data_IF_215356376521
#
_entry.id   IF_215356376521
#
_cell.length_a   1.000
_cell.length_b   1.000
_cell.length_c   1.000
_cell.angle_alpha   90.00
_cell.angle_beta   90.00
_cell.angle_gamma   90.00
#
_symmetry.space_group_name_H-M   'P 1'
#
loop_
_entity.id
_entity.type
_entity.pdbx_description
1 polymer ?
#
# COMPACT_ATOMS: atom_id res chain seq x y z
N UNK A 1 -53.16 12.05 33.99
CA UNK A 1 -52.78 10.93 34.75
C UNK A 1 -52.03 10.11 34.55
N UNK A 2 -50.82 9.84 35.44
CA UNK A 2 -50.12 8.76 35.60
C UNK A 2 -50.84 7.55 35.53
N UNK A 3 -49.97 6.48 34.00
CA UNK A 3 -50.44 5.17 34.24
C UNK A 3 -50.88 4.35 35.71
N UNK A 4 -49.57 4.83 36.24
CA UNK A 4 -49.83 3.81 37.74
C UNK A 4 -50.84 4.68 38.63
N UNK A 5 -51.03 5.96 38.66
CA UNK A 5 -52.43 6.41 39.38
C UNK A 5 -54.17 5.76 38.73
N UNK A 6 -53.76 5.15 37.26
CA UNK A 6 -54.73 4.83 36.83
C UNK A 6 -55.01 3.33 37.26
N UNK A 7 -54.41 2.29 36.95
CA UNK A 7 -53.61 1.13 37.83
C UNK A 7 -54.56 1.16 39.09
N UNK A 8 -53.91 2.20 40.07
CA UNK A 8 -54.06 2.37 41.48
C UNK A 8 -55.80 2.84 42.01
N UNK A 9 -56.13 3.80 40.82
CA UNK A 9 -57.85 3.74 40.29
C UNK A 9 -58.38 2.89 40.65
N UNK A 10 -58.30 2.19 39.50
CA UNK A 10 -58.81 0.70 39.22
C UNK A 10 -59.06 -0.56 39.92
N UNK A 11 -58.03 -0.33 41.18
CA UNK A 11 -57.58 -1.55 42.54
C UNK A 11 -58.33 -1.39 43.15
N UNK A 12 -58.80 0.46 43.69
CA UNK A 12 -60.06 0.26 44.37
C UNK A 12 -60.97 0.03 44.42
N UNK A 13 -61.36 0.18 42.99
CA UNK A 13 -62.64 -0.40 42.44
C UNK A 13 -63.79 -1.76 42.79
N UNK A 14 -62.57 -2.77 42.90
CA UNK A 14 -63.02 -4.06 43.42
C UNK A 14 -64.01 -3.93 43.99
N UNK A 15 -65.47 -4.89 43.56
CA UNK A 15 -66.23 -5.31 44.23
C UNK A 15 -67.07 -3.76 44.68
N UNK A 16 -66.86 -3.23 44.21
CA UNK A 16 -67.96 -1.56 44.20
C UNK A 16 -69.22 -2.10 42.87
N UNK A 17 -68.94 -2.87 42.26
CA UNK A 17 -70.39 -3.31 41.32
C UNK A 17 -70.61 -4.65 41.58
N UNK A 18 -71.82 -4.88 41.87
CA UNK A 18 -72.71 -5.84 42.44
C UNK A 18 -73.11 -7.07 41.29
N UNK A 19 -72.30 -6.37 39.70
CA UNK A 19 -72.46 -7.22 38.77
C UNK A 19 -71.22 -8.31 38.38
N UNK A 20 -71.74 -9.26 37.77
CA UNK A 20 -70.13 -10.40 37.58
C UNK A 20 -69.45 -9.61 36.15
N UNK A 21 -70.55 -9.12 35.16
CA UNK A 21 -70.20 -8.28 34.05
C UNK A 21 -69.09 -6.92 34.47
N UNK A 22 -69.27 -6.22 35.41
CA UNK A 22 -68.42 -4.94 35.56
C UNK A 22 -67.37 -5.45 36.38
N UNK A 23 -67.34 -6.38 36.77
CA UNK A 23 -65.23 -7.07 38.17
C UNK A 23 -64.85 -7.45 36.42
N UNK A 24 -65.45 -7.92 35.70
CA UNK A 24 -64.78 -9.02 34.64
C UNK A 24 -64.28 -7.55 33.95
N UNK A 25 -65.11 -6.70 33.32
CA UNK A 25 -64.26 -5.52 32.94
C UNK A 25 -63.21 -5.25 33.39
N UNK A 26 -63.07 -4.54 35.13
CA UNK A 26 -62.33 -4.18 35.36
C UNK A 26 -61.10 -4.97 35.41
N UNK A 27 -61.33 -6.38 35.70
CA UNK A 27 -60.18 -6.98 35.57
C UNK A 27 -58.82 -6.98 34.18
N UNK A 28 -59.91 -7.33 33.09
CA UNK A 28 -59.76 -6.88 31.85
C UNK A 28 -58.45 -5.63 31.74
N UNK A 29 -59.12 -4.38 32.06
CA UNK A 29 -58.83 -2.91 31.90
C UNK A 29 -57.40 -3.08 32.67
N UNK A 30 -57.48 -3.75 33.80
CA UNK A 30 -56.48 -3.83 35.02
C UNK A 30 -55.43 -4.72 34.13
N UNK A 31 -55.64 -5.67 33.64
CA UNK A 31 -54.81 -6.37 32.66
C UNK A 31 -54.23 -5.61 31.77
N UNK A 32 -55.13 -5.37 30.88
CA UNK A 32 -54.39 -4.41 29.44
C UNK A 32 -53.34 -2.82 30.35
N UNK A 33 -53.47 -2.59 31.28
CA UNK A 33 -52.87 -1.52 32.19
C UNK A 33 -51.77 -2.04 32.69
N UNK A 34 -51.68 -3.07 33.18
CA UNK A 34 -50.77 -3.92 33.23
C UNK A 34 -49.36 -4.33 32.20
N UNK A 35 -50.05 -4.35 31.57
CA UNK A 35 -49.51 -4.41 30.25
C UNK A 35 -48.40 -3.61 29.25
N UNK A 36 -49.03 -2.32 29.83
CA UNK A 36 -48.42 -0.85 29.22
C UNK A 36 -47.61 -0.28 30.53
N UNK A 37 -47.49 -1.10 31.48
CA UNK A 37 -46.35 -0.71 33.02
C UNK A 37 -45.26 -1.39 32.43
N UNK A 38 -45.14 -2.20 31.75
CA UNK A 38 -43.50 -3.02 31.34
C UNK A 38 -42.09 -2.08 31.43
N UNK A 39 -40.97 -2.07 31.80
CA UNK A 39 -40.62 -0.85 32.19
C UNK A 39 -40.06 -0.41 30.74
N UNK A 40 -40.09 1.01 30.84
CA UNK A 40 -38.80 2.01 30.19
C UNK A 40 -37.61 1.56 29.90
N UNK A 41 -37.14 1.51 28.83
CA UNK A 41 -35.53 1.54 28.18
C UNK A 41 -35.29 2.49 27.16
N UNK A 42 -35.49 3.44 26.62
CA UNK A 42 -35.46 3.80 25.68
C UNK A 42 -35.51 3.90 24.20
N UNK A 43 -35.88 4.94 23.50
CA UNK A 43 -36.20 4.66 21.74
C UNK A 43 -35.92 4.04 20.99
N UNK A 44 -34.51 3.46 21.50
CA UNK A 44 -34.10 2.72 20.60
C UNK A 44 -34.87 0.80 20.54
N UNK A 45 -35.47 0.61 21.43
CA UNK A 45 -36.17 -0.36 21.23
C UNK A 45 -37.73 -0.48 20.62
N UNK A 46 -38.52 1.25 20.79
CA UNK A 46 -39.68 1.15 20.85
C UNK A 46 -40.11 0.38 18.89
N UNK A 47 -39.14 1.02 17.93
CA UNK A 47 -39.26 0.08 16.86
C UNK A 47 -39.17 -1.09 16.36
N UNK A 48 -38.35 -1.70 17.25
CA UNK A 48 -38.95 -3.20 16.99
C UNK A 48 -39.90 -3.52 17.46
N UNK A 49 -40.36 -2.56 18.96
CA UNK A 49 -41.74 -3.58 19.21
C UNK A 49 -43.13 -3.45 18.43
N UNK A 50 -42.47 -2.12 17.62
CA UNK A 50 -44.24 -1.76 17.20
C UNK A 50 -44.37 -2.80 16.13
N UNK A 51 -43.55 -2.95 15.35
CA UNK A 51 -42.59 -3.59 14.26
C UNK A 51 -43.15 -5.47 14.20
N UNK A 52 -42.79 -5.83 15.24
CA UNK A 52 -43.14 -6.77 16.56
C UNK A 52 -44.63 -7.09 16.45
N UNK A 53 -45.64 -6.30 16.81
CA UNK A 53 -46.93 -5.77 17.24
C UNK A 53 -47.05 -5.86 15.58
N UNK A 54 -46.91 -5.29 14.44
CA UNK A 54 -47.57 -5.02 13.35
C UNK A 54 -47.46 -6.82 12.89
N UNK A 55 -46.25 -7.08 12.55
CA UNK A 55 -46.18 -8.77 12.11
C UNK A 55 -46.96 -9.74 12.79
N UNK A 56 -47.42 -9.16 14.35
CA UNK A 56 -48.18 -10.27 15.13
C UNK A 56 -49.49 -10.45 14.41
N UNK A 57 -50.17 -9.38 14.00
CA UNK A 57 -51.21 -8.82 13.34
C UNK A 57 -51.69 -9.51 12.02
N UNK A 58 -50.45 -9.19 11.23
CA UNK A 58 -49.98 -9.87 9.77
C UNK A 58 -50.62 -11.30 9.84
N UNK A 59 -49.96 -11.74 10.84
CA UNK A 59 -49.32 -12.96 11.04
C UNK A 59 -51.00 -13.98 11.50
N UNK A 60 -51.98 -13.14 11.66
CA UNK A 60 -53.50 -13.41 12.15
C UNK A 60 -54.40 -13.77 11.52
N UNK A 61 -54.18 -12.67 10.17
CA UNK A 61 -54.65 -13.04 8.74
C UNK A 61 -54.43 -13.88 7.91
N UNK A 62 -55.76 -14.59 7.13
CA UNK A 62 -55.44 -15.64 6.35
C UNK A 62 -54.43 -15.18 5.30
N UNK A 63 -53.62 -16.32 4.87
CA UNK A 63 -52.25 -16.05 3.84
C UNK A 63 -52.44 -15.13 2.64
N UNK A 64 -53.54 -15.32 1.88
CA UNK A 64 -53.35 -13.98 0.88
C UNK A 64 -53.98 -12.94 1.72
N UNK A 65 -54.46 -12.24 1.96
CA UNK A 65 -54.96 -11.01 2.57
C UNK A 65 -53.09 -10.65 3.32
N UNK A 66 -52.62 -11.58 3.97
CA UNK A 66 -51.10 -11.24 4.67
C UNK A 66 -50.39 -10.27 3.49
N UNK A 67 -50.43 -11.10 2.42
CA UNK A 67 -49.15 -10.83 0.93
C UNK A 67 -50.08 -8.84 0.48
N UNK A 68 -50.94 -9.00 0.57
CA UNK A 68 -52.21 -8.08 -0.27
C UNK A 68 -51.29 -7.02 1.28
N UNK A 69 -52.09 -7.01 2.29
CA UNK A 69 -51.15 -6.01 3.68
C UNK A 69 -49.97 -5.73 3.40
N UNK A 70 -49.20 -6.42 3.26
CA UNK A 70 -47.72 -6.40 3.23
C UNK A 70 -47.74 -5.46 1.95
N UNK A 71 -47.94 -5.82 0.87
CA UNK A 71 -47.58 -4.51 -0.55
C UNK A 71 -48.29 -3.26 -0.16
N UNK A 72 -49.33 -3.48 0.47
CA UNK A 72 -50.09 -2.28 0.68
C UNK A 72 -49.24 -1.02 1.76
N UNK A 73 -48.71 -1.75 2.73
CA UNK A 73 -47.86 -1.26 3.29
C UNK A 73 -46.68 -0.33 3.08
N UNK A 74 -45.84 -1.51 2.34
CA UNK A 74 -44.90 -1.23 1.33
C UNK A 74 -44.71 -0.43 0.71
N UNK A 75 -46.27 -0.02 -0.19
CA UNK A 75 -46.90 1.18 -0.91
C UNK A 75 -46.80 2.61 -0.28
N UNK A 76 -47.04 2.67 1.23
CA UNK A 76 -47.12 3.64 1.89
C UNK A 76 -46.02 4.37 1.63
N UNK A 77 -44.72 3.51 2.56
CA UNK A 77 -43.19 4.20 2.76
C UNK A 77 -42.66 3.74 1.40
N UNK A 78 -42.98 3.59 0.24
CA UNK A 78 -42.61 3.32 -1.19
C UNK A 78 -41.45 4.36 -1.33
N UNK A 79 -41.40 5.37 -1.12
CA UNK A 79 -41.09 6.69 -1.20
C UNK A 79 -40.06 7.52 -0.47
N UNK A 80 -40.16 6.60 0.70
CA UNK A 80 -39.68 7.27 1.90
C UNK A 80 -38.30 5.70 1.91
N UNK A 81 -38.83 4.57 1.21
CA UNK A 81 -37.79 3.54 1.49
C UNK A 81 -36.75 3.47 -0.12
N UNK A 82 -37.59 4.45 -0.92
CA UNK A 82 -36.99 4.37 -2.53
C UNK A 82 -35.93 5.30 -2.40
N UNK A 83 -35.98 6.33 -1.39
CA UNK A 83 -34.81 7.32 -1.46
C UNK A 83 -33.72 6.58 -0.08
N UNK A 84 -34.22 5.94 0.99
CA UNK A 84 -33.21 5.33 1.78
C UNK A 84 -32.47 4.29 1.12
N UNK A 85 -32.80 2.85 0.20
CA UNK A 85 -32.36 2.23 -0.12
C UNK A 85 -31.47 2.30 -1.31
N UNK A 86 -31.52 3.39 -2.03
CA UNK A 86 -30.27 3.87 -2.99
C UNK A 86 -29.42 4.38 -2.07
N UNK A 87 -29.65 5.17 -0.93
CA UNK A 87 -29.15 6.01 -0.44
C UNK A 87 -27.84 5.27 0.55
N UNK A 88 -27.95 3.91 0.48
CA UNK A 88 -27.08 2.79 1.39
C UNK A 88 -26.59 2.37 0.55
N UNK A 89 -27.58 2.03 -0.18
CA UNK A 89 -26.06 1.30 -1.44
C UNK A 89 -25.40 2.08 -2.16
N UNK A 90 -25.54 3.16 -2.58
CA UNK A 90 -24.62 4.35 -3.40
C UNK A 90 -23.57 4.42 -2.04
N UNK A 91 -24.14 4.99 -0.62
CA UNK A 91 -22.95 5.00 -0.23
C UNK A 91 -21.96 3.77 0.78
N UNK A 92 -22.24 2.76 0.42
CA UNK A 92 -21.97 1.25 0.70
C UNK A 92 -20.87 1.62 -0.97
N UNK A 93 -21.29 1.14 -1.84
CA UNK A 93 -20.62 1.04 -2.75
C UNK A 93 -19.72 2.37 -2.92
N UNK A 94 -19.96 3.19 -2.63
CA UNK A 94 -19.02 4.74 -2.24
C UNK A 94 -17.51 4.05 -1.77
N UNK A 95 -17.85 3.48 -0.58
CA UNK A 95 -17.16 3.21 0.43
C UNK A 95 -16.57 1.83 0.23
N UNK A 96 -17.02 0.75 -0.41
CA UNK A 96 -16.29 -0.06 -0.97
C UNK A 96 -15.26 0.29 -2.05
N UNK A 97 -16.20 1.04 -2.97
CA UNK A 97 -15.41 1.58 -4.42
C UNK A 97 -13.55 2.39 -3.47
N UNK A 98 -14.03 3.18 -2.80
CA UNK A 98 -13.22 3.54 -2.50
C UNK A 98 -12.12 3.12 -1.46
N UNK A 99 -12.48 2.06 -1.09
CA UNK A 99 -11.79 0.58 -0.50
C UNK A 99 -11.07 0.26 -1.67
N UNK A 100 -11.74 -0.45 -1.97
CA UNK A 100 -10.55 -0.86 -3.69
C UNK A 100 -9.79 0.06 -4.54
N UNK A 101 -10.24 1.23 -4.57
CA UNK A 101 -9.25 2.02 -4.92
C UNK A 101 -7.92 2.32 -4.13
N UNK A 102 -7.80 2.29 -2.93
CA UNK A 102 -6.71 2.26 -2.07
C UNK A 102 -6.06 1.00 -2.07
N UNK A 103 -6.49 0.25 -2.18
CA UNK A 103 -5.86 -1.30 -2.47
C UNK A 103 -4.82 -1.27 -3.31
N UNK A 104 -5.82 -0.84 -4.79
CA UNK A 104 -5.39 -0.78 -6.20
C UNK A 104 -3.98 0.29 -5.99
N UNK A 105 -4.22 1.24 -5.23
CA UNK A 105 -2.73 2.18 -5.53
C UNK A 105 -1.58 1.61 -4.42
N UNK A 106 -2.06 0.80 -3.42
CA UNK A 106 -0.75 -0.53 -2.76
C UNK A 106 -0.22 -1.65 -3.99
N UNK A 107 -0.94 -1.66 -4.61
CA UNK A 107 -0.79 -2.89 -5.91
C UNK A 107 -0.15 -1.92 -6.55
N UNK A 108 -0.12 -0.62 -6.91
CA UNK A 108 0.50 -0.13 -7.90
C UNK A 108 1.99 0.31 -7.77
N UNK A 109 1.83 0.65 -5.96
CA UNK A 109 3.31 1.30 -5.23
C UNK A 109 3.73 -0.54 -5.10
N UNK A 110 3.62 -1.37 -4.64
CA UNK A 110 4.45 -2.63 -4.73
C UNK A 110 4.55 -3.20 -6.13
N UNK A 111 3.93 -2.98 -7.22
CA UNK A 111 4.24 -3.44 -8.29
C UNK A 111 5.61 -2.49 -9.13
N UNK A 112 5.39 -1.08 -8.72
CA UNK A 112 7.11 -0.68 -9.11
C UNK A 112 7.92 -1.25 -8.86
N UNK A 113 7.83 -0.75 -6.97
CA UNK A 113 8.87 -1.77 -6.46
C UNK A 113 9.25 -2.89 -6.92
N UNK A 114 8.65 -3.72 -6.88
CA UNK A 114 8.70 -5.43 -7.71
C UNK A 114 9.70 -5.20 -9.27
N UNK A 115 9.37 -4.30 -9.86
CA UNK A 115 9.55 -4.08 -11.40
C UNK A 115 11.04 -3.26 -11.47
N UNK A 116 11.03 -2.55 -10.55
CA UNK A 116 12.30 -1.78 -10.11
C UNK A 116 13.56 -2.59 -11.20
N UNK A 117 14.40 -2.18 -12.09
CA UNK A 117 15.43 -2.50 -13.18
C UNK A 117 16.69 -2.14 -11.92
N UNK A 118 17.83 -3.18 -12.59
CA UNK A 118 19.41 -2.57 -12.35
C UNK A 118 20.08 -1.42 -13.24
N UNK A 119 19.87 -0.64 -13.19
CA UNK A 119 21.07 0.21 -14.05
C UNK A 119 22.72 0.65 -13.33
N UNK A 120 23.58 0.61 -13.93
CA UNK A 120 24.95 1.28 -13.74
C UNK A 120 24.39 2.83 -13.44
N UNK A 121 25.81 2.90 -12.63
CA UNK A 121 25.48 4.56 -11.76
C UNK A 121 25.93 5.53 -13.36
N UNK A 122 26.42 5.34 -14.09
CA UNK A 122 26.38 6.30 -15.40
C UNK A 122 24.66 6.55 -15.91
N UNK A 123 24.13 5.43 -15.67
CA UNK A 123 22.94 5.66 -16.26
C UNK A 123 21.96 6.39 -15.46
N UNK A 124 21.80 6.10 -14.07
CA UNK A 124 21.49 6.94 -12.84
C UNK A 124 21.59 8.26 -13.28
N UNK A 125 22.91 9.01 -13.09
CA UNK A 125 23.50 9.90 -12.98
C UNK A 125 22.44 10.59 -14.20
N UNK A 126 22.57 10.20 -15.46
CA UNK A 126 22.02 11.02 -16.71
C UNK A 126 20.03 10.91 -16.63
N UNK A 127 19.40 9.32 -15.99
CA UNK A 127 18.07 9.45 -15.33
C UNK A 127 17.90 10.86 -14.92
N UNK A 128 18.39 10.79 -13.54
CA UNK A 128 18.44 12.16 -12.18
C UNK A 128 18.80 13.36 -12.79
N UNK A 129 19.64 13.73 -14.02
CA UNK A 129 19.93 14.96 -15.01
C UNK A 129 18.35 15.02 -15.88
N UNK A 130 17.81 13.97 -16.53
CA UNK A 130 16.95 13.81 -17.07
C UNK A 130 15.46 15.06 -16.28
N UNK A 131 15.09 14.30 -15.32
CA UNK A 131 14.04 14.42 -14.10
C UNK A 131 14.37 16.08 -14.05
N UNK A 132 15.78 16.59 -13.63
CA UNK A 132 15.57 18.07 -13.38
C UNK A 132 15.05 18.79 -14.68
N UNK A 133 15.10 18.27 -15.46
CA UNK A 133 14.59 19.15 -16.96
C UNK A 133 12.85 18.97 -16.90
N UNK A 134 12.76 17.70 -17.16
CA UNK A 134 11.36 17.68 -17.26
C UNK A 134 10.50 16.14 -16.27
N UNK A 135 9.59 15.99 -16.25
CA UNK A 135 8.86 14.65 -15.73
C UNK A 135 8.39 14.14 -17.24
N UNK A 136 8.31 14.18 -18.05
CA UNK A 136 8.07 13.74 -19.61
C UNK A 136 9.07 12.45 -19.63
N UNK A 137 8.37 11.59 -20.04
CA UNK A 137 9.37 10.28 -20.88
C UNK A 137 9.90 11.03 -22.18
N UNK A 138 9.33 11.65 -22.88
CA UNK A 138 9.73 11.80 -24.09
C UNK A 138 11.16 13.15 -24.24
N UNK A 139 10.90 13.44 -23.55
CA UNK A 139 12.13 14.54 -23.01
C UNK A 139 13.62 14.35 -22.70
N UNK A 140 13.40 12.87 -21.36
CA UNK A 140 14.28 11.94 -20.33
C UNK A 140 14.69 12.07 -22.02
N UNK A 141 14.05 10.60 -23.02
CA UNK A 141 14.94 10.00 -23.73
C UNK A 141 15.66 11.23 -25.14
N UNK A 142 14.89 12.33 -24.83
CA UNK A 142 15.91 13.31 -26.18
C UNK A 142 16.95 13.88 -25.36
N UNK A 143 16.64 14.08 -23.58
CA UNK A 143 18.10 14.57 -23.14
C UNK A 143 19.43 13.32 -22.98
N UNK A 144 19.46 12.27 -23.28
CA UNK A 144 20.20 11.31 -23.45
C UNK A 144 21.27 11.35 -25.04
N UNK A 145 20.42 12.31 -25.53
CA UNK A 145 21.42 12.04 -27.31
C UNK A 145 22.04 13.40 -26.77
N UNK A 146 22.03 14.37 -26.01
CA UNK A 146 23.55 15.19 -25.45
C UNK A 146 24.10 15.53 -24.10
N UNK A 147 23.37 14.88 -23.65
CA UNK A 147 24.16 14.93 -22.04
C UNK A 147 25.05 13.55 -21.53
N UNK A 148 24.52 12.42 -22.39
CA UNK A 148 25.41 10.73 -22.15
C UNK A 148 26.82 11.11 -22.06
N UNK A 149 27.41 10.17 -21.33
CA UNK A 149 28.64 10.14 -21.57
C UNK A 149 28.74 9.42 -22.97
N UNK A 150 30.17 9.06 -23.47
CA UNK A 150 30.44 7.90 -24.13
C UNK A 150 29.76 6.44 -23.72
N UNK A 151 29.84 6.45 -22.56
CA UNK A 151 29.90 4.55 -21.71
C UNK A 151 28.12 4.93 -22.09
N UNK A 152 27.36 5.90 -21.70
CA UNK A 152 26.20 6.02 -21.49
C UNK A 152 25.97 5.83 -23.36
N UNK A 153 26.35 6.60 -23.92
CA UNK A 153 25.88 6.33 -24.86
C UNK A 153 26.16 5.11 -26.14
N UNK A 154 27.26 4.11 -25.99
CA UNK A 154 28.02 2.82 -25.83
C UNK A 154 26.70 1.90 -25.64
N UNK A 155 26.29 1.98 -23.89
CA UNK A 155 25.44 1.13 -23.59
C UNK A 155 23.97 1.72 -24.07
N UNK A 156 23.24 2.50 -24.19
CA UNK A 156 22.27 2.89 -24.91
C UNK A 156 21.95 3.23 -26.12
N UNK A 157 22.86 2.72 -26.72
CA UNK A 157 22.54 2.04 -28.29
C UNK A 157 22.32 0.78 -28.64
N UNK A 158 22.54 -0.23 -27.80
CA UNK A 158 21.71 -1.30 -27.57
C UNK A 158 20.03 -1.66 -27.08
N UNK A 159 19.20 -1.87 -28.27
CA UNK A 159 17.93 -1.78 -28.01
C UNK A 159 17.32 -2.17 -26.55
N UNK A 160 17.94 -3.46 -25.78
CA UNK A 160 17.43 -3.53 -24.72
C UNK A 160 17.68 -2.69 -23.49
N UNK A 161 18.61 -1.96 -23.63
CA UNK A 161 19.09 -0.92 -22.71
C UNK A 161 17.93 0.02 -22.73
N UNK A 162 17.69 1.01 -23.99
CA UNK A 162 16.61 1.62 -24.12
C UNK A 162 15.53 1.21 -23.53
N UNK A 163 15.21 -0.28 -23.62
CA UNK A 163 13.98 -1.03 -22.93
C UNK A 163 14.11 -1.14 -21.34
N UNK A 164 15.20 -0.64 -20.88
CA UNK A 164 15.81 -0.56 -19.26
C UNK A 164 15.92 0.75 -18.81
N UNK A 165 16.25 1.72 -19.96
CA UNK A 165 16.15 2.80 -19.39
C UNK A 165 14.40 3.55 -19.36
N UNK A 166 13.95 3.48 -20.12
CA UNK A 166 12.50 3.72 -19.97
C UNK A 166 11.90 2.96 -18.56
N UNK A 167 11.84 1.78 -18.35
CA UNK A 167 11.71 1.15 -16.98
C UNK A 167 12.51 1.53 -15.79
N UNK A 168 13.36 1.90 -16.13
CA UNK A 168 14.32 2.77 -15.06
C UNK A 168 13.31 4.02 -14.74
N UNK A 169 12.49 4.84 -15.70
CA UNK A 169 12.18 6.14 -15.57
C UNK A 169 10.95 5.65 -14.90
N UNK A 170 9.84 4.61 -15.56
CA UNK A 170 8.85 4.58 -14.74
C UNK A 170 8.52 4.47 -13.78
N UNK A 171 8.84 2.61 -13.61
CA UNK A 171 8.88 2.15 -12.34
C UNK A 171 9.94 2.16 -11.35
N UNK A 172 11.16 3.25 -11.35
CA UNK A 172 11.85 3.26 -10.84
C UNK A 172 13.39 2.54 -11.01
N UNK A 173 14.31 2.46 -10.43
CA UNK A 173 15.83 1.80 -10.68
C UNK A 173 16.31 1.53 -9.23
N UNK A 174 17.34 0.64 -9.54
CA UNK A 174 18.39 0.07 -8.27
C UNK A 174 19.61 0.39 -8.92
N UNK A 175 20.08 1.06 -8.57
CA UNK A 175 22.17 1.22 -9.08
C UNK A 175 22.53 -0.12 -8.67
N UNK A 176 22.98 -0.76 -9.68
CA UNK A 176 24.13 -1.55 -9.47
C UNK A 176 25.33 -1.33 -9.14
N UNK A 177 25.58 -1.83 -8.12
CA UNK A 177 27.08 -2.16 -7.25
C UNK A 177 28.33 -2.24 -8.39
N UNK A 178 29.34 -1.18 -8.90
CA UNK A 178 30.61 -1.69 -10.01
C UNK A 178 30.45 -2.90 -8.60
N UNK A 179 31.19 -3.84 -9.50
CA UNK A 179 32.28 -4.99 -8.75
C UNK A 179 33.49 -4.34 -8.68
N UNK A 180 34.08 -4.84 -7.65
CA UNK A 180 35.13 -4.46 -7.19
C UNK A 180 35.90 -5.69 -6.99
N UNK A 181 37.67 -5.68 -7.29
CA UNK A 181 38.05 -6.61 -7.01
C UNK A 181 39.51 -6.22 -6.30
N UNK A 182 39.81 -7.09 -5.52
CA UNK A 182 41.53 -7.44 -5.21
C UNK A 182 41.72 -8.45 -5.87
N UNK A 183 43.69 -7.76 -6.28
CA UNK A 183 44.44 -8.43 -6.88
C UNK A 183 45.55 -8.59 -7.04
N UNK A 184 45.75 -10.22 -6.27
CA UNK A 184 46.75 -10.42 -6.28
C UNK A 184 47.61 -11.25 -6.71
N UNK A 185 49.03 -10.05 -7.51
CA UNK A 185 50.00 -11.15 -8.27
C UNK A 185 50.81 -12.58 -7.17
N UNK A 186 50.67 -14.15 -7.80
CA UNK A 186 50.99 -14.99 -6.86
C UNK A 186 52.77 -14.94 -6.56
N UNK A 187 53.66 -14.85 -5.83
CA UNK A 187 54.50 -14.82 -5.47
C UNK A 187 55.22 -16.12 -4.58
N UNK A 188 55.68 -17.14 -4.82
CA UNK A 188 55.49 -18.63 -3.95
C UNK A 188 57.20 -17.91 -3.36
N UNK A 189 57.68 -17.23 -3.24
CA UNK A 189 59.01 -17.14 -2.46
C UNK A 189 59.15 -16.27 -1.10
N UNK A 190 57.91 -15.16 -1.34
CA UNK A 190 58.70 -14.16 -0.87
C UNK A 190 56.86 -13.56 -0.50
N UNK A 191 55.96 -14.35 -0.57
CA UNK A 191 54.61 -13.98 0.07
C UNK A 191 54.20 -12.51 -1.35
N UNK A 192 52.78 -12.38 -1.74
CA UNK A 192 52.24 -11.82 -3.16
C UNK A 192 51.60 -10.47 -3.15
N UNK A 193 52.06 -10.25 -4.11
CA UNK A 193 52.21 -9.04 -3.84
C UNK A 193 50.79 -8.16 -4.59
N UNK A 194 49.55 -7.43 -4.02
CA UNK A 194 48.45 -6.33 -3.97
C UNK A 194 48.66 -5.48 -5.16
N UNK A 195 47.93 -5.13 -6.36
CA UNK A 195 47.54 -4.35 -7.29
C UNK A 195 47.16 -3.35 -6.39
N UNK A 196 47.65 -2.02 -6.07
CA UNK A 196 47.32 -1.07 -5.91
C UNK A 196 46.91 0.32 -6.70
N UNK A 197 46.01 1.33 -6.58
CA UNK A 197 45.96 2.83 -6.90
C UNK A 197 46.86 3.16 -5.74
N UNK A 198 47.66 3.76 -5.65
CA UNK A 198 48.82 4.54 -4.48
C UNK A 198 47.82 5.88 -4.25
N UNK A 199 47.46 6.48 -4.95
CA UNK A 199 47.05 7.70 -5.35
C UNK A 199 45.25 7.32 -5.41
N UNK A 200 44.54 6.98 -4.75
CA UNK A 200 43.05 6.89 -4.43
C UNK A 200 43.02 7.68 -3.21
N UNK A 201 43.70 7.71 -2.69
CA UNK A 201 43.50 8.75 -1.41
C UNK A 201 43.87 10.10 -1.80
N UNK A 202 44.27 10.29 -2.90
CA UNK A 202 44.59 11.76 -2.86
C UNK A 202 43.81 12.36 -3.68
N UNK A 203 42.94 11.51 -4.84
CA UNK A 203 41.24 12.11 -5.36
C UNK A 203 40.90 12.33 -4.55
N UNK A 204 40.51 12.94 -3.44
CA UNK A 204 40.03 13.25 -2.19
C UNK A 204 40.33 14.88 -2.14
N UNK A 205 41.73 14.86 -2.45
CA UNK A 205 42.58 15.83 -1.79
C UNK A 205 42.77 16.82 -3.24
N UNK A 206 43.31 16.53 -4.13
CA UNK A 206 43.47 16.92 -5.63
C UNK A 206 42.52 17.04 -6.42
N UNK A 207 41.65 16.51 -6.33
CA UNK A 207 40.44 15.84 -7.30
C UNK A 207 40.75 15.29 -8.45
N UNK A 208 40.84 15.76 -9.91
CA UNK A 208 40.86 14.87 -11.14
C UNK A 208 42.63 14.92 -11.59
N UNK A 209 43.49 15.93 -10.49
CA UNK A 209 44.46 16.20 -11.40
C UNK A 209 45.34 15.20 -10.10
N UNK A 210 44.93 14.00 -9.95
CA UNK A 210 45.85 13.28 -9.23
C UNK A 210 45.83 11.78 -10.12
N UNK A 211 47.35 11.86 -10.93
CA UNK A 211 47.13 10.99 -11.98
C UNK A 211 47.16 9.13 -11.20
N UNK A 212 46.43 8.13 -12.06
CA UNK A 212 46.00 6.91 -11.61
C UNK A 212 47.53 6.23 -11.23
N UNK A 213 48.00 5.97 -10.35
CA UNK A 213 48.99 4.71 -10.17
C UNK A 213 48.92 3.82 -10.07
N UNK A 214 48.53 2.80 -10.65
CA UNK A 214 48.88 1.34 -10.16
C UNK A 214 50.03 1.01 -10.95
N UNK A 215 50.48 0.05 -9.47
CA UNK A 215 51.59 -0.43 -8.71
C UNK A 215 51.27 -1.73 -8.06
N UNK A 216 52.01 -2.75 -8.19
CA UNK A 216 51.80 -4.00 -7.61
C UNK A 216 53.13 -4.11 -6.35
N UNK A 217 52.85 -4.10 -5.29
CA UNK A 217 53.25 -4.23 -3.80
C UNK A 217 53.18 -5.31 -2.99
N UNK A 218 53.70 -5.25 -1.87
CA UNK A 218 53.82 -5.83 -0.35
C UNK A 218 53.00 -4.96 0.54
N UNK A 219 53.08 -3.37 0.62
CA UNK A 219 53.13 -2.82 1.51
C UNK A 219 51.49 -3.16 1.38
N UNK A 220 51.00 -2.68 2.92
CA UNK A 220 49.20 -3.11 3.27
C UNK A 220 48.91 -1.68 3.93
N UNK A 221 49.67 -0.64 3.87
CA UNK A 221 49.58 0.95 4.45
C UNK A 221 48.74 1.53 3.45
N UNK A 222 47.79 1.03 2.92
CA UNK A 222 46.86 1.90 2.18
C UNK A 222 45.18 1.14 2.63
N UNK A 223 44.46 2.21 2.65
CA UNK A 223 43.04 2.54 2.79
C UNK A 223 42.62 1.09 1.90
N UNK A 224 40.92 0.72 2.13
CA UNK A 224 40.44 -0.02 1.09
C UNK A 224 40.13 0.79 -0.53
N UNK A 225 40.30 1.76 -0.41
CA UNK A 225 39.84 2.59 -1.72
C UNK A 225 40.76 1.97 -2.31
N UNK A 226 42.15 2.13 -2.08
CA UNK A 226 43.98 1.80 -2.69
C UNK A 226 43.81 0.33 -3.53
N UNK A 227 42.85 -0.62 -3.00
CA UNK A 227 43.54 -2.12 -3.32
C UNK A 227 42.36 -2.87 -3.90
N UNK A 228 40.95 -2.01 -3.28
CA UNK A 228 39.24 -2.34 -4.08
C UNK A 228 39.56 -1.66 -5.48
N UNK A 229 39.61 -2.15 -6.59
CA UNK A 229 39.53 -1.37 -7.85
C UNK A 229 38.20 -2.24 -8.53
N UNK A 230 37.78 -1.44 -9.52
CA UNK A 230 37.02 -1.62 -10.56
C UNK A 230 37.77 -2.80 -11.31
N UNK A 231 37.17 -3.45 -12.75
CA UNK A 231 37.80 -4.20 -13.41
C UNK A 231 37.74 -2.29 -14.51
N UNK A 232 37.14 -2.17 -14.70
CA UNK A 232 37.55 -0.85 -15.72
C UNK A 232 38.31 0.31 -15.26
N UNK A 233 38.83 0.46 -14.47
CA UNK A 233 40.20 1.09 -13.63
C UNK A 233 41.43 0.59 -13.55
N UNK A 234 40.98 -1.33 -13.62
CA UNK A 234 42.35 -1.80 -14.07
C UNK A 234 42.76 -1.64 -15.84
N UNK A 235 41.47 -2.35 -16.33
CA UNK A 235 41.72 -2.17 -17.87
C UNK A 235 41.99 -0.83 -18.56
N UNK A 236 41.11 0.00 -17.69
CA UNK A 236 41.60 1.36 -18.58
C UNK A 236 43.12 2.11 -18.60
N UNK A 237 44.00 1.27 -17.67
CA UNK A 237 44.93 2.07 -17.40
C UNK A 237 46.24 0.87 -17.35
N UNK A 238 45.72 -0.41 -18.71
CA UNK A 238 46.66 -0.40 -19.13
C UNK A 238 47.17 -2.07 -18.62
N UNK A 239 46.22 -2.64 -17.31
CA UNK A 239 46.73 -3.62 -16.31
C UNK A 239 45.68 -4.93 -16.75
N UNK A 240 44.81 -4.87 -17.87
CA UNK A 240 43.81 -5.98 -18.52
C UNK A 240 44.35 -7.52 -18.89
N UNK A 241 45.32 -7.46 -18.75
CA UNK A 241 45.88 -8.46 -18.61
C UNK A 241 46.15 -9.45 -17.72
N UNK A 242 45.65 -8.84 -16.29
CA UNK A 242 45.55 -9.71 -14.91
C UNK A 242 44.13 -10.84 -15.74
N UNK A 243 43.09 -10.28 -15.70
CA UNK A 243 41.86 -11.30 -15.95
C UNK A 243 42.68 -12.29 -16.79
N UNK A 244 43.26 -12.45 -17.30
CA UNK A 244 43.61 -13.60 -18.20
C UNK A 244 44.73 -14.35 -18.22
N UNK A 245 45.63 -13.83 -16.96
CA UNK A 245 46.67 -14.67 -16.56
C UNK A 245 47.17 -15.60 -15.06
N UNK A 246 47.14 -17.02 -15.05
CA UNK A 246 46.61 -17.33 -14.05
C UNK A 246 48.22 -17.26 -12.74
N UNK A 247 49.12 -16.60 -13.57
CA UNK A 247 49.97 -15.83 -11.83
C UNK A 247 49.14 -15.25 -11.09
N UNK A 248 47.80 -14.64 -11.16
CA UNK A 248 47.64 -13.87 -10.65
C UNK A 248 45.79 -14.11 -10.23
N UNK A 249 45.43 -13.97 -8.55
CA UNK A 249 44.50 -14.14 -8.43
C UNK A 249 43.26 -13.08 -7.90
N UNK A 250 42.53 -13.55 -8.57
CA UNK A 250 41.24 -11.97 -8.60
C UNK A 250 39.99 -12.59 -7.77
N UNK A 251 39.71 -11.75 -6.55
CA UNK A 251 38.63 -12.47 -5.77
C UNK A 251 38.12 -11.01 -6.13
N UNK A 252 36.46 -11.11 -6.44
CA UNK A 252 35.33 -10.24 -6.35
C UNK A 252 34.99 -9.62 -4.60
N UNK A 253 34.97 -8.79 -4.52
CA UNK A 253 34.85 -7.96 -3.10
C UNK A 253 33.54 -7.14 -3.07
N UNK A 254 32.96 -7.00 -2.03
CA UNK A 254 31.87 -5.77 -1.75
C UNK A 254 32.42 -4.58 -1.47
#
# INVERSE_FOLDING_TARGET
>A
MKLNELVEKYKKLEGVWNTEGAELARQIFLQDLEQLDEPETGHADEAPRYVKNILARLRELPVHDREVWLKAIMGEFEKDFSHAKWREGYEQGKLEGEWVGNQLKDADKIRRELNQVKVPQFVADVIEGAREQSPELEDALHYTWGNGTKEFTEWYNKKSNRDLFARAWLDGYIVEKEKKYEIKLLNQNDGDLYLVNQNANLADKYGHFSPVVLLFTKSTFFSEKCYKLTKKEVVSNGFGWIFDCEGVEVQEVE
#
